data_IF_631793092587
#
_entry.id   IF_631793092587
#
_cell.length_a   1.000
_cell.length_b   1.000
_cell.length_c   1.000
_cell.angle_alpha   90.00
_cell.angle_beta   90.00
_cell.angle_gamma   90.00
#
_symmetry.space_group_name_H-M   'P 1'
#
loop_
_entity.id
_entity.type
_entity.pdbx_description
1 polymer ?
#
# COMPACT_ATOMS: atom_id res chain seq x y z
N UNK A 1 -12.46 10.17 5.78
CA UNK A 1 -12.19 9.36 4.61
C UNK A 1 -11.49 9.91 3.51
N UNK A 2 -10.45 9.36 2.97
CA UNK A 2 -9.24 10.06 1.98
C UNK A 2 -10.20 9.67 0.28
N UNK A 3 -10.10 10.55 -0.31
CA UNK A 3 -10.06 10.23 -1.66
C UNK A 3 -8.57 10.61 -2.19
N UNK A 4 -8.32 10.03 -3.20
CA UNK A 4 -7.26 10.72 -4.15
C UNK A 4 -6.56 9.36 -5.33
N UNK A 5 -5.92 10.21 -5.91
CA UNK A 5 -5.49 9.64 -7.35
C UNK A 5 -4.08 10.20 -7.31
N UNK A 6 -3.52 8.58 -8.13
CA UNK A 6 -1.82 8.45 -8.91
C UNK A 6 -2.02 9.00 -10.18
N UNK A 7 -1.66 10.20 -10.68
CA UNK A 7 -1.83 10.27 -11.97
C UNK A 7 -0.35 8.92 -13.00
N UNK A 8 -0.48 8.70 -13.93
CA UNK A 8 0.49 7.93 -14.68
C UNK A 8 1.71 8.66 -15.03
N UNK A 9 2.75 8.08 -14.42
CA UNK A 9 4.41 8.95 -13.99
C UNK A 9 4.06 9.98 -13.26
N UNK A 10 3.07 10.63 -12.25
CA UNK A 10 3.43 10.97 -11.41
C UNK A 10 3.56 11.09 -10.08
N UNK A 11 4.01 11.46 -9.33
CA UNK A 11 4.06 11.41 -7.85
C UNK A 11 2.90 12.36 -6.93
N UNK A 12 2.46 11.36 -5.61
CA UNK A 12 1.29 11.84 -5.01
C UNK A 12 1.63 11.68 -3.54
N UNK A 13 1.93 12.59 -2.79
CA UNK A 13 2.36 12.55 -1.52
C UNK A 13 1.49 13.02 -0.33
N UNK A 14 1.34 11.68 0.28
CA UNK A 14 0.36 11.82 1.72
C UNK A 14 0.66 12.78 2.73
N UNK A 15 0.66 13.69 2.82
CA UNK A 15 0.92 14.13 4.59
C UNK A 15 0.01 14.21 5.38
N UNK A 16 0.80 14.27 6.82
CA UNK A 16 0.02 14.45 8.35
C UNK A 16 0.59 14.07 9.27
N UNK A 17 -0.20 14.49 10.53
CA UNK A 17 0.82 13.96 11.57
C UNK A 17 1.08 12.56 12.01
N UNK A 18 1.40 12.06 13.09
CA UNK A 18 0.71 10.69 13.25
C UNK A 18 -0.09 10.51 14.00
N UNK A 19 -0.76 9.53 13.52
CA UNK A 19 -1.91 8.62 13.72
C UNK A 19 -2.85 9.32 12.82
N UNK A 20 -2.71 10.01 11.57
CA UNK A 20 -3.46 10.32 11.16
C UNK A 20 -4.09 9.53 9.66
N UNK A 21 -3.76 8.44 9.87
CA UNK A 21 -3.68 7.53 9.16
C UNK A 21 -3.54 7.02 7.80
N UNK A 22 -2.06 7.38 8.01
CA UNK A 22 -1.04 7.34 6.33
C UNK A 22 -0.87 5.98 6.46
N UNK A 23 -0.33 5.46 7.02
CA UNK A 23 0.30 3.70 6.67
C UNK A 23 -1.00 2.82 7.18
N UNK A 24 -2.11 3.04 7.40
CA UNK A 24 -3.70 2.27 7.13
C UNK A 24 -3.64 2.66 5.89
N UNK A 25 -4.03 3.81 5.30
CA UNK A 25 -3.94 4.20 3.84
C UNK A 25 -3.23 3.32 2.63
N UNK A 26 -1.93 3.40 3.42
CA UNK A 26 -0.91 2.69 2.24
C UNK A 26 -1.11 0.88 2.40
N UNK A 27 -1.03 0.62 3.27
CA UNK A 27 -1.78 -1.00 3.71
C UNK A 27 -3.03 -1.16 3.26
N UNK A 28 -3.73 -0.48 3.12
CA UNK A 28 -5.05 -0.48 2.32
C UNK A 28 -4.97 -0.72 1.00
N UNK A 29 -4.20 0.25 0.03
CA UNK A 29 -3.76 0.29 -1.10
C UNK A 29 -3.03 -1.09 -1.47
N UNK A 30 -2.13 -1.60 -0.66
CA UNK A 30 -1.53 -2.61 -1.11
C UNK A 30 -2.40 -4.33 -0.66
N UNK A 31 -3.42 -4.16 -0.02
CA UNK A 31 -4.49 -5.20 0.86
C UNK A 31 -3.41 -5.68 1.89
N UNK A 32 -2.54 -5.25 2.34
CA UNK A 32 -1.91 -5.53 4.06
C UNK A 32 -3.42 -5.28 5.22
N UNK A 33 -3.84 -4.69 5.29
CA UNK A 33 -4.99 -4.09 6.37
C UNK A 33 -5.81 -5.50 6.67
N UNK A 34 -5.61 -6.29 5.84
CA UNK A 34 -5.57 -7.64 6.66
C UNK A 34 -5.02 -7.94 7.84
N UNK A 35 -3.93 -8.20 7.37
CA UNK A 35 -3.00 -8.83 8.70
C UNK A 35 -2.85 -7.66 9.86
N UNK A 36 -3.60 -7.12 9.94
CA UNK A 36 -3.75 -6.39 11.06
C UNK A 36 -5.41 -6.06 11.44
N UNK A 37 -5.73 -7.25 10.89
CA UNK A 37 -7.29 -7.47 11.30
C UNK A 37 -8.21 -5.84 11.21
N UNK A 38 -7.96 -5.41 10.12
CA UNK A 38 -8.28 -3.87 9.58
C UNK A 38 -9.05 -4.67 8.18
N UNK A 39 -10.52 -3.41 7.80
CA UNK A 39 -11.10 -4.08 6.53
C UNK A 39 -11.31 -2.67 6.26
N UNK A 40 -11.27 -2.45 4.71
CA UNK A 40 -11.77 -1.25 3.86
C UNK A 40 -13.48 -1.48 3.95
N UNK A 41 -14.06 -0.65 5.10
CA UNK A 41 -15.79 -0.71 5.05
C UNK A 41 -16.20 0.07 4.41
N UNK A 42 -15.74 1.27 3.76
CA UNK A 42 -16.51 2.09 2.55
C UNK A 42 -15.24 2.55 1.84
N UNK A 43 -15.72 2.78 0.30
CA UNK A 43 -15.12 3.27 -0.76
C UNK A 43 -14.40 1.83 -1.45
N UNK A 44 -13.70 2.32 -2.27
CA UNK A 44 -13.09 0.99 -3.34
C UNK A 44 -11.66 1.77 -3.73
N UNK A 45 -10.88 0.70 -4.11
CA UNK A 45 -8.84 1.37 -4.15
C UNK A 45 -9.21 0.46 -5.39
N UNK A 46 -8.64 1.37 -6.61
CA UNK A 46 -8.00 0.55 -7.97
C UNK A 46 -6.86 1.16 -8.51
N UNK A 47 -6.22 -0.28 -8.88
CA UNK A 47 -5.18 -0.01 -9.54
C UNK A 47 -5.24 -0.11 -11.08
N UNK A 48 -5.21 0.54 -11.98
CA UNK A 48 -5.55 0.65 -13.64
C UNK A 48 -6.21 0.14 -14.02
N UNK A 49 -7.44 0.45 -13.23
CA UNK A 49 -9.05 -0.02 -13.56
C UNK A 49 -9.37 -1.06 -13.01
N UNK A 50 -8.85 -1.93 -12.44
CA UNK A 50 -9.31 -3.22 -11.33
C UNK A 50 -9.41 -2.79 -10.20
N UNK A 51 -10.17 -3.29 -9.66
CA UNK A 51 -10.12 -3.43 -7.73
C UNK A 51 -9.34 -4.20 -7.14
N UNK A 52 -8.70 -3.43 -6.04
CA UNK A 52 -7.41 -4.35 -5.07
C UNK A 52 -8.62 -5.14 -4.30
N UNK A 53 -9.77 -4.96 -3.78
CA UNK A 53 -10.07 -5.28 -2.63
C UNK A 53 -10.01 -7.18 -2.36
N UNK A 54 -10.41 -7.65 -3.82
CA UNK A 54 -10.16 -9.78 -3.67
C UNK A 54 -8.81 -9.99 -4.03
N UNK A 55 -7.92 -8.99 -4.63
CA UNK A 55 -6.43 -9.44 -4.86
C UNK A 55 -5.80 -9.52 -3.62
N UNK A 56 -5.08 -11.32 -3.42
CA UNK A 56 -3.96 -11.49 -2.79
C UNK A 56 -2.84 -10.77 -3.02
N UNK A 57 -2.15 -10.03 -1.84
CA UNK A 57 -1.06 -9.06 -2.16
C UNK A 57 -0.07 -9.68 -2.97
N UNK A 58 0.49 -10.85 -2.84
CA UNK A 58 1.52 -11.68 -3.52
C UNK A 58 0.72 -11.20 -5.32
N UNK A 59 -0.14 -11.45 -5.58
CA UNK A 59 -1.21 -10.95 -7.12
C UNK A 59 -0.59 -9.22 -7.68
N UNK A 60 -1.30 -8.29 -6.56
CA UNK A 60 -1.00 -7.17 -6.35
C UNK A 60 0.90 -6.94 -6.55
N UNK A 61 1.53 -7.30 -6.31
CA UNK A 61 3.04 -7.07 -5.75
C UNK A 61 3.36 -7.96 -7.96
N UNK A 62 3.24 -8.47 -8.46
CA UNK A 62 3.14 -9.26 -9.41
C UNK A 62 2.56 -8.07 -10.69
N UNK A 63 0.96 -7.57 -10.43
CA UNK A 63 1.37 -6.13 -10.95
C UNK A 63 1.42 -5.01 -10.81
N UNK A 64 2.60 -5.23 -9.93
CA UNK A 64 3.56 -3.56 -9.61
C UNK A 64 2.96 -2.84 -8.51
N UNK A 65 2.37 -3.31 -7.62
CA UNK A 65 1.66 -2.53 -6.46
C UNK A 65 2.62 -2.64 -5.50
N UNK A 66 4.02 -2.10 -5.20
CA UNK A 66 4.78 -2.31 -4.43
C UNK A 66 4.97 -1.47 -3.17
N UNK A 67 4.93 -1.80 -1.98
CA UNK A 67 4.78 -1.20 -1.36
C UNK A 67 6.13 -1.27 -0.11
N UNK A 68 7.10 -0.14 0.00
CA UNK A 68 8.42 0.05 1.10
C UNK A 68 7.67 0.14 2.46
N UNK A 69 7.74 -0.56 3.01
CA UNK A 69 7.70 -0.57 4.68
C UNK A 69 8.61 0.21 5.44
N UNK A 70 7.84 1.21 6.20
CA UNK A 70 8.83 1.50 7.28
C UNK A 70 9.72 0.74 8.07
N UNK A 71 10.78 1.94 8.69
CA UNK A 71 11.29 0.57 9.99
C UNK A 71 12.45 -0.47 9.39
N UNK A 72 13.35 -0.19 8.09
CA UNK A 72 13.97 -0.82 7.49
C UNK A 72 14.01 -2.26 7.73
N UNK A 73 12.97 -2.63 7.18
CA UNK A 73 13.41 -4.27 6.75
C UNK A 73 14.27 -4.81 6.09
N UNK A 74 15.49 -4.21 5.67
CA UNK A 74 16.62 -5.38 5.10
C UNK A 74 17.21 -6.51 5.75
N UNK A 75 17.40 -7.67 5.11
CA UNK A 75 18.44 -8.75 5.81
C UNK A 75 19.51 -8.42 6.31
N UNK A 76 19.89 -8.33 7.43
CA UNK A 76 20.70 -7.61 8.53
C UNK A 76 22.16 -8.88 7.91
N UNK A 77 21.54 -10.44 7.55
CA UNK A 77 22.87 -10.92 6.94
C UNK A 77 22.62 -11.07 5.63
N UNK A 78 22.42 -10.23 4.62
CA UNK A 78 22.73 -10.31 3.72
C UNK A 78 23.58 -9.10 2.91
N UNK A 79 24.32 -9.35 2.00
CA UNK A 79 25.10 -8.28 1.07
C UNK A 79 23.91 -7.14 0.59
N UNK A 80 24.73 -6.28 -0.02
CA UNK A 80 23.47 -5.51 -1.14
C UNK A 80 23.33 -6.16 -2.09
N UNK A 81 23.99 -6.90 -3.04
CA UNK A 81 23.92 -7.71 -4.18
C UNK A 81 22.46 -8.89 -3.69
N UNK A 82 22.58 -9.31 -2.81
CA UNK A 82 21.45 -10.35 -2.54
C UNK A 82 20.51 -10.23 -1.75
#
# INVERSE_FOLDING_TARGET
GVSLQVPKGGITALLGGNGAGKTTTLKAISNLLHSERGEVTKGSIHYRGSPVADLNPSLLVKQGVIQVMEGRHCFEHLTVEE
#
